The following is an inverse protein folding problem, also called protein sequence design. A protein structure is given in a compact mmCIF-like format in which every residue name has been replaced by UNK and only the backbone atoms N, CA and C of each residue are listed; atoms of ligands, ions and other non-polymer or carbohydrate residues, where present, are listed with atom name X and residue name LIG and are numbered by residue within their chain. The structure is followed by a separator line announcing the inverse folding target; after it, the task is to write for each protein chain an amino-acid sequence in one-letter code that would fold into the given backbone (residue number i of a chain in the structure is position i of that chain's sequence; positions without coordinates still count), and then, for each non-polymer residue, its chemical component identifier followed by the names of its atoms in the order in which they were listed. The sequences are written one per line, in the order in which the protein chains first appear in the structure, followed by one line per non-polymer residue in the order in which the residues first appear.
data_IF_182331903683
#
_entry.id   IF_182331903683
#
_cell.length_a   1.000
_cell.length_b   1.000
_cell.length_c   1.000
_cell.angle_alpha   90.00
_cell.angle_beta   90.00
_cell.angle_gamma   90.00
#
_symmetry.space_group_name_H-M   'P 1'
#
loop_
_entity.id
_entity.type
_entity.pdbx_description
1 polymer ?
#
# COMPACT_ATOMS: atom_id res chain seq x y z
N UNK A 1 29.50 20.55 -12.09
CA UNK A 1 28.23 20.07 -11.67
C UNK A 1 27.10 19.91 -12.66
N UNK A 2 27.02 19.10 -13.73
CA UNK A 2 25.95 18.91 -14.30
C UNK A 2 24.25 18.70 -13.57
N UNK A 3 23.52 19.65 -13.19
CA UNK A 3 22.29 19.73 -13.21
C UNK A 3 21.41 18.62 -14.07
N UNK A 4 21.27 17.33 -12.93
CA UNK A 4 20.64 15.86 -13.67
C UNK A 4 19.35 16.37 -13.54
N UNK A 5 18.90 16.39 -14.76
CA UNK A 5 16.87 17.16 -15.33
C UNK A 5 16.33 16.07 -14.54
N UNK A 6 15.71 16.22 -13.09
CA UNK A 6 14.49 15.70 -12.70
C UNK A 6 13.69 15.34 -13.22
N UNK A 7 13.46 16.46 -14.59
CA UNK A 7 12.21 15.84 -15.52
C UNK A 7 12.14 14.03 -15.77
N UNK A 8 12.91 13.52 -16.41
CA UNK A 8 13.60 12.25 -16.78
C UNK A 8 12.84 11.19 -15.94
N UNK A 9 12.92 11.30 -14.58
CA UNK A 9 12.54 10.19 -13.72
C UNK A 9 10.99 10.53 -13.26
N UNK A 10 10.14 11.10 -13.52
CA UNK A 10 8.60 11.55 -13.34
C UNK A 10 8.01 10.37 -14.25
N UNK A 11 8.42 10.38 -15.88
CA UNK A 11 7.40 9.49 -17.13
C UNK A 11 7.83 8.34 -16.39
N UNK A 12 8.89 7.71 -15.78
CA UNK A 12 9.54 6.39 -15.22
C UNK A 12 8.36 5.92 -14.27
N UNK A 13 8.02 6.56 -13.57
CA UNK A 13 6.83 6.10 -12.75
C UNK A 13 5.46 5.67 -12.89
N UNK A 14 4.95 6.27 -13.98
CA UNK A 14 3.81 5.69 -14.56
C UNK A 14 3.81 4.68 -15.28
N UNK A 15 3.67 3.49 -15.07
CA UNK A 15 4.17 1.93 -16.26
C UNK A 15 2.64 2.25 -16.65
N UNK A 16 2.43 2.23 -17.60
CA UNK A 16 1.27 2.09 -18.57
C UNK A 16 0.80 1.08 -18.95
N UNK A 17 -0.71 0.92 -19.01
CA UNK A 17 -1.01 -0.81 -19.16
C UNK A 17 -0.61 -1.46 -19.81
N UNK A 18 0.62 -1.49 -20.34
CA UNK A 18 0.95 -2.59 -21.24
C UNK A 18 2.49 -2.90 -21.37
N UNK A 19 3.48 -3.09 -20.25
CA UNK A 19 4.59 -2.94 -20.13
C UNK A 19 4.71 -4.53 -20.14
N UNK A 20 6.33 -4.72 -20.95
CA UNK A 20 6.62 -6.22 -20.99
C UNK A 20 7.12 -6.60 -19.46
N UNK A 21 7.34 -7.69 -19.21
CA UNK A 21 7.61 -8.62 -18.25
C UNK A 21 9.20 -7.78 -17.37
N UNK A 22 9.83 -7.42 -18.87
CA UNK A 22 11.20 -7.25 -18.44
C UNK A 22 10.90 -5.26 -17.87
N UNK A 23 9.77 -4.81 -18.68
CA UNK A 23 10.03 -3.04 -17.58
C UNK A 23 9.55 -3.35 -16.39
N UNK A 24 8.42 -3.98 -15.82
CA UNK A 24 8.17 -4.35 -14.90
C UNK A 24 9.31 -4.54 -13.74
N UNK A 25 10.21 -6.08 -14.25
CA UNK A 25 11.21 -5.86 -13.36
C UNK A 25 12.26 -5.31 -12.95
N UNK A 26 12.29 -4.23 -14.35
CA UNK A 26 13.67 -2.92 -14.23
C UNK A 26 12.92 -1.83 -13.30
N UNK A 27 11.46 -1.73 -13.40
CA UNK A 27 10.40 -0.84 -12.65
C UNK A 27 11.07 -0.91 -10.67
N UNK A 28 10.70 -2.20 -10.32
CA UNK A 28 10.63 -3.39 -8.90
C UNK A 28 12.07 -3.09 -8.28
N UNK A 29 13.53 -3.18 -9.36
CA UNK A 29 14.57 -3.18 -9.72
C UNK A 29 15.03 -2.00 -9.11
N UNK A 30 15.06 -0.80 -9.68
CA UNK A 30 14.66 0.35 -9.55
C UNK A 30 14.56 0.94 -8.09
N UNK A 31 13.40 0.51 -7.51
CA UNK A 31 12.25 0.64 -6.32
C UNK A 31 12.81 0.57 -5.41
N UNK A 32 13.10 -0.89 -5.21
CA UNK A 32 13.46 -1.55 -4.20
C UNK A 32 15.30 -1.68 -3.87
N UNK A 33 16.44 -1.82 -5.07
CA UNK A 33 17.68 -1.14 -4.61
C UNK A 33 17.72 0.26 -3.99
N UNK A 34 16.43 1.37 -4.31
CA UNK A 34 17.15 2.42 -4.22
C UNK A 34 17.52 2.65 -3.03
N UNK A 35 18.78 3.46 -2.57
CA UNK A 35 19.76 3.36 -2.37
C UNK A 35 19.76 5.03 -1.23
N UNK A 36 18.54 5.56 -1.53
CA UNK A 36 18.69 7.31 -1.02
C UNK A 36 17.65 7.85 -0.14
N UNK A 37 17.23 6.08 -0.13
CA UNK A 37 16.52 6.41 1.59
C UNK A 37 16.62 7.26 2.91
N UNK A 38 15.65 7.55 3.31
CA UNK A 38 14.81 8.79 3.00
C UNK A 38 14.95 9.95 2.20
N UNK A 39 15.64 10.74 2.34
CA UNK A 39 16.19 11.82 2.17
C UNK A 39 15.67 11.89 -0.04
N UNK A 40 15.93 11.39 -0.59
CA UNK A 40 16.02 11.02 -1.70
C UNK A 40 14.27 10.91 -2.35
N UNK A 41 13.75 9.92 -1.07
CA UNK A 41 11.96 9.88 -1.35
C UNK A 41 11.57 10.73 -1.21
N UNK A 42 11.78 11.80 -0.47
CA UNK A 42 11.26 13.17 -0.01
C UNK A 42 11.21 14.09 -0.85
N UNK A 43 13.05 13.90 -1.81
CA UNK A 43 12.61 15.06 -2.65
C UNK A 43 11.64 14.64 -4.15
N UNK A 44 11.98 13.43 -4.53
CA UNK A 44 11.28 12.91 -5.25
C UNK A 44 9.47 12.82 -4.58
N UNK A 45 9.47 12.92 -3.56
CA UNK A 45 7.68 13.39 -2.54
C UNK A 45 7.24 14.73 -2.79
N UNK A 46 8.38 15.53 -2.42
CA UNK A 46 7.85 17.28 -2.72
C UNK A 46 7.05 17.57 -3.84
N UNK A 47 7.49 16.91 -5.15
CA UNK A 47 6.75 17.00 -6.35
C UNK A 47 5.26 16.89 -6.38
N UNK A 48 5.21 14.68 -5.47
CA UNK A 48 3.68 15.04 -4.97
C UNK A 48 2.96 15.45 -4.29
N UNK A 49 3.66 15.95 -3.41
CA UNK A 49 3.07 16.74 -2.02
C UNK A 49 2.15 18.24 -3.03
N UNK A 50 2.43 18.59 -4.02
CA UNK A 50 1.54 19.76 -4.74
C UNK A 50 0.54 18.91 -5.41
N UNK A 51 0.09 17.53 -5.51
CA UNK A 51 -1.01 17.03 -5.96
C UNK A 51 -1.67 16.45 -4.52
N UNK A 52 -1.48 16.55 -3.25
CA UNK A 52 -1.88 16.42 -1.89
C UNK A 52 -1.89 17.41 -1.03
N UNK A 53 -2.42 18.42 -1.55
CA UNK A 53 -3.42 19.64 -0.57
C UNK A 53 -4.47 19.29 0.24
N UNK A 54 -4.08 18.58 1.65
CA UNK A 54 -5.20 18.02 2.64
C UNK A 54 -5.72 19.04 2.72
N UNK A 55 -7.16 18.77 2.06
CA UNK A 55 -8.32 19.68 2.30
C UNK A 55 -8.44 20.37 3.08
N UNK A 56 -8.79 22.06 3.18
CA UNK A 56 -9.00 22.41 3.94
C UNK A 56 -10.58 22.19 4.60
N UNK A 57 -11.29 21.55 4.35
CA UNK A 57 -12.88 21.52 4.64
C UNK A 57 -12.44 20.24 5.89
N UNK A 58 -11.37 20.08 6.67
CA UNK A 58 -11.59 18.91 7.58
C UNK A 58 -11.78 19.37 9.08
N UNK A 59 -12.85 18.86 9.38
CA UNK A 59 -13.21 19.59 10.93
C UNK A 59 -11.85 19.23 11.68
N UNK A 60 -11.50 20.00 13.27
CA UNK A 60 -10.57 19.51 13.96
C UNK A 60 -10.93 17.91 14.78
N UNK A 61 -11.97 18.00 15.09
CA UNK A 61 -12.72 16.44 15.28
C UNK A 61 -11.98 15.34 14.50
N UNK A 62 -12.51 15.65 12.73
CA UNK A 62 -11.94 14.78 11.89
C UNK A 62 -10.12 14.79 12.05
N UNK A 63 -9.31 15.61 12.04
CA UNK A 63 -7.70 15.89 11.94
C UNK A 63 -7.71 14.90 13.52
N UNK A 64 -8.15 15.30 14.69
CA UNK A 64 -7.94 14.18 15.68
C UNK A 64 -8.23 13.10 15.65
N UNK A 65 -9.24 12.54 14.78
CA UNK A 65 -9.25 11.18 14.50
C UNK A 65 -8.48 10.91 13.62
N UNK A 66 -7.94 11.18 12.80
CA UNK A 66 -7.04 10.66 11.60
C UNK A 66 -5.60 10.82 12.19
N UNK A 67 -5.03 11.84 13.21
CA UNK A 67 -4.35 11.97 14.09
C UNK A 67 -4.21 10.83 14.87
N UNK A 68 -5.00 10.40 15.82
CA UNK A 68 -5.13 9.30 16.36
C UNK A 68 -4.81 7.65 15.54
N UNK A 69 -5.28 7.83 14.32
CA UNK A 69 -5.46 6.84 13.83
C UNK A 69 -4.21 6.27 13.19
N UNK A 70 -3.45 7.26 12.87
CA UNK A 70 -1.74 7.27 12.06
C UNK A 70 -0.68 6.76 13.42
N UNK A 71 -0.46 7.73 14.50
CA UNK A 71 -0.07 7.47 15.66
C UNK A 71 -0.40 6.17 16.90
N UNK A 72 -1.58 5.81 16.65
CA UNK A 72 -1.49 4.94 18.24
C UNK A 72 -2.58 3.91 17.95
N UNK A 73 -4.01 4.36 16.66
CA UNK A 73 -4.97 3.56 16.95
C UNK A 73 -5.26 2.66 16.30
N UNK A 74 -4.43 2.32 14.54
CA UNK A 74 -4.69 1.51 13.59
C UNK A 74 -4.42 0.44 14.10
N UNK A 75 -3.63 -0.14 15.13
CA UNK A 75 -3.72 -1.17 15.51
C UNK A 75 -4.83 -2.19 15.80
N UNK A 76 -5.66 -1.22 17.20
CA UNK A 76 -6.66 -1.61 17.76
C UNK A 76 -8.05 -1.57 16.91
N UNK A 77 -8.00 -0.11 16.01
CA UNK A 77 -8.96 -0.57 15.41
C UNK A 77 -9.20 -1.29 14.39
N UNK A 78 -7.64 -1.89 13.72
CA UNK A 78 -7.90 -3.25 13.08
C UNK A 78 -7.63 -4.26 13.55
N UNK A 79 -7.35 -4.67 14.47
CA UNK A 79 -7.04 -5.99 14.77
C UNK A 79 -8.83 -6.24 15.46
N UNK A 80 -9.87 -5.12 15.68
CA UNK A 80 -11.15 -5.53 15.73
C UNK A 80 -12.13 -6.06 14.44
N UNK A 81 -11.69 -5.37 13.50
CA UNK A 81 -12.33 -5.39 11.87
C UNK A 81 -11.75 -6.33 11.31
N UNK A 82 -10.67 -7.16 12.04
CA UNK A 82 -9.96 -8.32 10.81
C UNK A 82 -10.43 -9.88 11.70
N UNK A 83 -10.26 -9.87 12.91
CA UNK A 83 -10.77 -10.99 13.58
C UNK A 83 -11.55 -10.71 14.91
N UNK A 84 -12.32 -9.59 15.08
CA UNK A 84 -13.37 -9.56 15.97
C UNK A 84 -12.72 -9.77 17.00
N UNK A 85 -11.78 -8.91 17.64
CA UNK A 85 -10.85 -9.67 18.48
C UNK A 85 -10.56 -7.76 19.10
N UNK A 86 -10.83 -7.73 20.47
CA UNK A 86 -10.55 -7.16 21.03
C UNK A 86 -12.36 -6.45 21.82
N UNK A 87 -11.82 -5.24 23.01
CA UNK A 87 -12.74 -4.48 23.78
C UNK A 87 -13.09 -3.86 23.24
N UNK A 88 -14.74 -3.51 22.89
CA UNK A 88 -15.45 -2.78 22.43
C UNK A 88 -15.09 -1.04 23.40
N UNK A 89 -14.10 -0.84 22.98
CA UNK A 89 -14.56 1.07 23.25
C UNK A 89 -15.40 1.83 21.95
N UNK A 90 -16.19 2.10 22.85
CA UNK A 90 -17.01 3.30 22.08
C UNK A 90 -15.66 4.33 21.43
N UNK A 91 -14.99 4.42 21.94
CA UNK A 91 -14.17 5.77 21.24
C UNK A 91 -13.29 5.00 20.22
N UNK A 92 -13.25 3.58 19.93
CA UNK A 92 -12.35 3.18 18.66
C UNK A 92 -13.83 3.12 17.34
N UNK A 93 -14.57 2.78 17.95
CA UNK A 93 -16.09 2.60 16.71
C UNK A 93 -15.92 3.98 16.16
N UNK A 94 -16.57 5.00 17.59
CA UNK A 94 -16.55 6.52 16.90
C UNK A 94 -15.58 6.83 16.00
N UNK A 95 -14.41 6.51 16.60
CA UNK A 95 -12.92 7.36 15.98
C UNK A 95 -13.03 6.48 14.38
N UNK A 96 -12.89 5.18 14.43
CA UNK A 96 -13.72 4.09 12.86
C UNK A 96 -14.63 5.49 12.09
N UNK A 97 -16.29 5.30 12.79
CA UNK A 97 -16.90 6.53 11.76
C UNK A 97 -16.70 7.53 11.45
N UNK A 98 -15.90 8.61 12.26
CA UNK A 98 -15.09 9.55 11.64
C UNK A 98 -14.56 9.55 10.72
N UNK A 99 -13.39 8.60 10.62
CA UNK A 99 -12.48 8.09 9.46
C UNK A 99 -13.12 7.64 8.50
N UNK A 100 -14.21 7.07 8.21
CA UNK A 100 -14.90 6.28 7.03
C UNK A 100 -15.95 7.57 6.51
N UNK A 101 -16.78 7.89 7.26
CA UNK A 101 -16.87 9.55 6.87
C UNK A 101 -16.34 10.10 6.16
N UNK A 102 -14.74 10.36 6.99
CA UNK A 102 -13.68 11.53 6.21
C UNK A 102 -13.18 11.24 4.53
N UNK A 103 -12.80 9.76 4.56
CA UNK A 103 -12.92 9.02 3.88
C UNK A 103 -13.51 8.87 2.36
N UNK A 104 -15.18 9.16 3.14
CA UNK A 104 -16.32 9.04 1.91
C UNK A 104 -16.25 10.35 1.17
N UNK A 105 -15.97 11.56 2.06
CA UNK A 105 -16.03 13.14 1.36
C UNK A 105 -15.17 13.22 0.09
N UNK A 106 -13.51 12.04 0.54
CA UNK A 106 -12.54 12.71 -0.57
C UNK A 106 -13.13 11.92 -1.99
N UNK A 107 -12.86 12.76 -2.69
CA UNK A 107 -13.01 12.54 -5.13
C UNK A 107 -12.27 10.86 -4.77
N UNK A 108 -12.16 10.64 -5.39
CA UNK A 108 -11.75 8.51 -6.59
C UNK A 108 -10.48 9.65 -6.99
N UNK A 109 -9.72 9.27 -6.25
CA UNK A 109 -8.40 9.38 -6.98
C UNK A 109 -8.10 8.69 -8.11
N UNK A 110 -7.12 9.57 -8.73
CA UNK A 110 -6.43 8.37 -10.08
C UNK A 110 -4.92 8.01 -10.09
N UNK A 111 -4.12 8.34 -8.69
CA UNK A 111 -2.64 7.84 -8.16
C UNK A 111 -2.64 6.67 -8.54
N UNK A 112 -1.71 5.61 -8.68
CA UNK A 112 -1.26 4.62 -8.35
C UNK A 112 -0.76 4.56 -6.81
N UNK A 113 -1.79 3.66 -5.87
CA UNK A 113 -1.03 3.34 -4.51
C UNK A 113 -0.01 1.94 -4.64
N UNK A 114 0.15 2.02 -3.58
CA UNK A 114 1.63 0.86 -3.05
C UNK A 114 1.80 0.41 -1.71
N UNK A 115 1.50 -1.05 -1.76
CA UNK A 115 1.69 -1.33 0.13
C UNK A 115 2.73 -2.07 0.03
N UNK A 116 3.76 -2.72 0.80
CA UNK A 116 4.68 -3.59 1.40
C UNK A 116 4.33 -4.10 2.55
N UNK A 117 4.25 -5.59 2.13
CA UNK A 117 4.35 -6.36 3.35
C UNK A 117 5.17 -7.13 3.90
N UNK A 118 5.86 -7.00 5.08
CA UNK A 118 7.22 -8.21 5.10
C UNK A 118 5.66 -9.80 5.48
N UNK A 119 6.47 -11.03 4.72
CA UNK A 119 6.17 -12.50 5.34
C UNK A 119 6.76 -13.31 5.80
N UNK A 120 7.88 -12.85 6.03
CA UNK A 120 8.94 -13.85 7.02
C UNK A 120 8.44 -13.18 8.24
N UNK A 121 8.36 -14.69 9.13
CA UNK A 121 8.27 -14.74 10.47
C UNK A 121 6.93 -14.34 10.60
N UNK A 122 5.77 -14.08 9.91
CA UNK A 122 4.36 -13.40 9.90
C UNK A 122 3.64 -14.40 9.89
N UNK A 123 3.30 -15.96 10.31
CA UNK A 123 2.12 -16.77 9.99
C UNK A 123 1.15 -16.38 9.02
N UNK A 124 0.51 -15.36 9.97
CA UNK A 124 -0.87 -15.15 9.29
C UNK A 124 -0.56 -14.84 8.03
N UNK A 125 0.25 -14.28 7.13
CA UNK A 125 0.41 -13.83 5.87
C UNK A 125 0.58 -15.27 4.71
N UNK A 126 0.92 -16.67 5.86
CA UNK A 126 1.33 -17.63 4.93
C UNK A 126 0.07 -18.51 4.18
N UNK A 127 -1.50 -18.43 4.46
CA UNK A 127 -2.37 -18.71 3.42
C UNK A 127 -2.14 -17.66 2.30
N UNK A 128 -1.73 -16.51 2.33
CA UNK A 128 -1.45 -15.70 1.42
C UNK A 128 -0.34 -16.30 0.34
N UNK A 129 0.85 -16.70 0.73
CA UNK A 129 1.74 -17.33 0.34
C UNK A 129 1.62 -18.42 -0.41
N UNK A 130 1.06 -18.95 0.10
CA UNK A 130 0.43 -20.31 -0.52
C UNK A 130 -0.26 -20.37 -1.57
N UNK A 131 -1.21 -19.10 -1.28
CA UNK A 131 -1.97 -19.52 -2.57
C UNK A 131 -1.59 -18.26 -3.67
N UNK A 132 -0.37 -17.72 -3.53
CA UNK A 132 -0.29 -16.94 -4.52
C UNK A 132 1.17 -18.31 -5.52
N UNK A 133 1.92 -19.34 -4.64
CA UNK A 133 2.61 -20.29 -4.79
C UNK A 133 1.67 -20.90 -5.89
N UNK A 134 0.32 -21.44 -5.38
CA UNK A 134 -0.18 -22.35 -5.97
C UNK A 134 -1.41 -21.95 -6.98
N UNK A 135 -0.98 -20.60 -7.48
CA UNK A 135 -2.08 -19.66 -8.26
C UNK A 135 -3.57 -20.20 -7.95
N UNK A 136 -3.25 -19.97 -6.81
CA UNK A 136 -5.13 -19.47 -6.04
C UNK A 136 -5.32 -18.44 -6.17
N UNK A 137 -4.25 -17.67 -6.16
CA UNK A 137 -4.76 -15.94 -6.49
C UNK A 137 -4.35 -15.36 -7.47
N UNK A 138 -4.87 -15.06 -8.76
CA UNK A 138 -4.72 -14.56 -9.97
C UNK A 138 -5.49 -13.67 -10.73
N UNK A 139 -5.27 -13.76 -11.96
CA UNK A 139 -6.19 -12.41 -12.44
C UNK A 139 -7.99 -12.64 -12.08
N UNK A 140 -8.76 -11.55 -11.82
CA UNK A 140 -9.53 -11.78 -11.34
C UNK A 140 -10.44 -12.24 -10.42
N UNK A 141 -9.22 -12.45 -9.46
CA UNK A 141 -9.56 -13.02 -8.07
C UNK A 141 -10.18 -11.77 -7.17
N UNK A 142 -11.10 -11.60 -6.48
CA UNK A 142 -11.60 -10.44 -5.39
C UNK A 142 -11.05 -10.51 -3.77
N UNK A 143 -10.71 -9.62 -3.80
CA UNK A 143 -9.84 -9.57 -2.66
C UNK A 143 -11.20 -8.53 -1.65
N UNK A 144 -11.20 -8.50 -0.56
CA UNK A 144 -11.50 -7.88 0.74
C UNK A 144 -10.47 -7.80 1.60
N UNK A 145 -10.54 -5.92 2.19
CA UNK A 145 -10.03 -5.69 2.86
C UNK A 145 -10.81 -5.71 4.33
N UNK A 146 -10.90 -6.07 5.25
CA UNK A 146 -11.87 -5.91 6.59
C UNK A 146 -11.36 -5.01 7.42
N UNK A 147 -10.14 -4.23 7.67
CA UNK A 147 -9.41 -3.39 8.17
C UNK A 147 -9.12 -2.19 7.24
N UNK A 148 -8.57 -1.09 7.74
CA UNK A 148 -8.40 0.15 7.09
C UNK A 148 -6.65 -0.31 6.17
N UNK A 149 -6.45 -0.08 5.57
CA UNK A 149 -5.53 -0.44 4.68
C UNK A 149 -4.56 0.80 4.39
N UNK A 150 -3.33 1.04 4.97
CA UNK A 150 -2.43 1.83 4.26
C UNK A 150 -1.81 1.53 3.26
N UNK A 151 -1.51 2.43 2.19
CA UNK A 151 -1.13 2.48 1.18
C UNK A 151 0.20 3.64 1.48
N UNK A 152 0.93 3.90 0.22
CA UNK A 152 1.67 5.30 -0.05
C UNK A 152 1.65 5.11 -1.36
N UNK A 153 1.79 6.85 -1.80
CA UNK A 153 1.58 6.95 -3.10
C UNK A 153 3.16 7.29 -3.91
N UNK A 154 3.91 6.96 -3.41
CA UNK A 154 5.30 7.20 -2.96
C UNK A 154 5.99 5.52 -3.32
N UNK A 155 6.22 5.11 -4.27
CA UNK A 155 6.87 3.35 -4.35
C UNK A 155 8.04 3.27 -3.68
N UNK A 156 8.96 4.36 -3.52
CA UNK A 156 9.99 4.87 -3.05
C UNK A 156 10.07 4.65 -1.53
N UNK A 157 9.33 4.49 -0.98
CA UNK A 157 9.00 4.80 0.65
C UNK A 157 8.76 3.40 0.96
N UNK A 158 8.14 2.18 0.26
CA UNK A 158 7.75 1.09 -0.17
C UNK A 158 9.19 0.02 0.86
N UNK A 159 10.34 0.59 0.58
CA UNK A 159 11.64 -0.23 1.16
C UNK A 159 11.10 -0.06 2.75
N UNK A 160 11.14 1.31 3.25
CA UNK A 160 10.73 0.72 4.62
C UNK A 160 9.95 -0.28 5.36
N UNK A 161 8.96 -0.55 4.23
CA UNK A 161 8.25 -1.51 4.63
C UNK A 161 8.31 -2.81 4.48
N UNK A 162 9.67 -3.16 3.59
CA UNK A 162 9.60 -4.30 2.79
C UNK A 162 10.82 -4.56 3.36
N UNK A 163 11.62 -3.98 3.80
CA UNK A 163 13.02 -4.63 4.62
C UNK A 163 13.18 -5.03 5.52
N UNK A 164 14.18 -5.99 5.77
CA UNK A 164 14.41 -6.43 7.33
C UNK A 164 14.93 -5.60 8.05
N UNK A 165 14.64 -5.50 9.30
CA UNK A 165 14.54 -3.70 10.31
C UNK A 165 16.01 -3.87 11.06
N UNK A 166 17.12 -4.99 10.11
CA UNK A 166 18.68 -5.04 11.00
C UNK A 166 18.96 -4.32 9.91
N UNK A 167 18.92 -5.11 8.09
CA UNK A 167 20.01 -4.59 6.86
C UNK A 167 19.05 -3.54 6.30
N UNK A 168 17.83 -3.14 6.64
CA UNK A 168 17.15 -2.42 5.85
C UNK A 168 16.89 -3.08 4.44
N UNK A 169 17.46 -4.01 3.93
CA UNK A 169 17.34 -4.76 2.34
C UNK A 169 15.75 -5.47 2.58
N UNK A 170 15.39 -5.32 1.30
CA UNK A 170 13.63 -6.23 0.79
C UNK A 170 14.07 -7.65 1.15
N UNK A 171 13.29 -8.35 2.61
CA UNK A 171 12.71 -9.43 2.79
C UNK A 171 12.57 -10.13 1.67
N UNK A 172 13.13 -11.57 1.57
CA UNK A 172 12.55 -12.05 0.63
C UNK A 172 11.20 -12.94 0.93
N UNK A 173 10.30 -13.20 -0.18
CA UNK A 173 8.98 -13.71 -0.07
C UNK A 173 8.00 -12.01 -0.04
N UNK A 174 8.38 -10.88 0.73
CA UNK A 174 7.86 -10.18 0.08
C UNK A 174 6.76 -9.49 -0.44
N UNK A 175 5.45 -9.35 -0.28
CA UNK A 175 4.32 -8.86 -0.99
C UNK A 175 4.22 -7.46 -1.39
N UNK A 176 4.35 -7.20 -2.41
CA UNK A 176 4.15 -5.55 -2.45
C UNK A 176 2.68 -5.82 -3.41
N UNK A 177 1.33 -4.93 -2.94
CA UNK A 177 0.07 -4.96 -3.30
C UNK A 177 0.63 -2.95 -4.39
N UNK A 178 -0.14 -3.12 -5.90
CA UNK A 178 0.10 -2.33 -6.74
C UNK A 178 -1.86 -1.98 -6.76
N UNK A 179 -2.39 -1.04 -6.10
CA UNK A 179 -3.52 -0.69 -6.57
C UNK A 179 -3.52 0.45 -7.47
N UNK A 180 -4.43 0.30 -8.81
CA UNK A 180 -4.62 1.59 -9.92
C UNK A 180 -5.52 2.44 -9.54
N UNK A 181 -5.73 3.81 -9.40
CA UNK A 181 -7.13 4.80 -8.59
C UNK A 181 -8.49 4.04 -8.36
N UNK A 182 -9.61 5.19 -8.69
CA UNK A 182 -10.60 4.77 -8.27
C UNK A 182 -10.82 4.51 -7.07
N UNK A 183 -10.21 4.78 -6.02
CA UNK A 183 -10.65 4.32 -5.01
C UNK A 183 -10.61 5.83 -4.44
N UNK A 184 -11.40 6.21 -3.26
CA UNK A 184 -11.46 7.08 -1.86
C UNK A 184 -10.49 6.91 -1.06
N UNK A 185 -9.71 7.83 -0.81
CA UNK A 185 -8.54 7.57 0.74
C UNK A 185 -8.16 8.86 0.76
N UNK A 186 -8.09 9.14 2.23
CA UNK A 186 -7.14 10.45 2.54
C UNK A 186 -5.51 10.18 2.97
N UNK A 187 -4.96 11.27 2.91
CA UNK A 187 -3.69 11.11 3.22
C UNK A 187 -3.36 12.30 4.24
N UNK A 188 -2.91 12.14 5.24
CA UNK A 188 -2.09 12.72 6.50
C UNK A 188 -0.18 13.24 5.94
N UNK A 189 -0.17 13.86 6.08
CA UNK A 189 1.80 14.76 6.96
C UNK A 189 1.99 14.03 7.75
N UNK A 190 2.07 12.86 7.56
CA UNK A 190 2.83 12.51 8.72
C UNK A 190 4.14 12.55 8.69
N UNK A 191 4.73 12.97 9.94
CA UNK A 191 5.88 13.66 10.61
C UNK A 191 7.16 12.56 10.21
N UNK A 192 6.93 11.31 9.53
CA UNK A 192 7.75 10.17 8.66
C UNK A 192 7.32 10.85 7.41
N UNK A 193 6.80 11.09 6.49
CA UNK A 193 6.85 11.34 5.27
C UNK A 193 6.57 10.16 4.66
N UNK A 194 5.73 9.33 4.78
CA UNK A 194 5.26 8.10 4.62
C UNK A 194 4.43 8.22 3.62
N UNK A 195 3.33 9.45 2.95
CA UNK A 195 2.79 9.76 2.44
C UNK A 195 1.21 8.94 2.16
N UNK A 196 0.92 8.52 3.15
CA UNK A 196 0.17 7.57 3.56
C UNK A 196 -1.09 7.99 3.30
N UNK A 197 -2.09 6.43 2.21
CA UNK A 197 -3.06 7.25 1.68
C UNK A 197 -4.00 5.77 2.54
N UNK A 198 -4.99 6.19 3.30
CA UNK A 198 -5.87 5.21 4.20
C UNK A 198 -7.13 4.90 3.06
N UNK A 199 -7.13 3.54 2.86
CA UNK A 199 -8.41 3.02 2.29
C UNK A 199 -9.43 2.17 3.21
N UNK A 200 -10.80 2.78 2.78
CA UNK A 200 -11.81 1.94 3.70
C UNK A 200 -11.69 0.59 4.24
N UNK A 201 -12.48 -0.35 5.22
CA UNK A 201 -12.53 -1.77 5.14
C UNK A 201 -13.82 -2.11 4.02
N UNK A 202 -14.05 -3.19 3.99
CA UNK A 202 -14.57 -3.47 3.04
C UNK A 202 -14.66 -3.29 1.45
N UNK A 203 -13.57 -2.57 1.11
CA UNK A 203 -12.88 -2.42 -0.25
C UNK A 203 -13.18 -3.77 -0.96
N UNK A 204 -13.88 -4.04 -2.41
CA UNK A 204 -13.56 -4.51 -3.45
C UNK A 204 -12.50 -4.52 -4.02
N UNK A 205 -11.41 -5.25 -3.78
CA UNK A 205 -10.20 -5.27 -5.15
C UNK A 205 -9.82 -6.42 -5.85
N UNK A 206 -9.94 -6.26 -7.29
CA UNK A 206 -9.65 -7.31 -8.18
C UNK A 206 -8.28 -7.62 -8.16
N UNK A 207 -7.96 -8.57 -8.44
CA UNK A 207 -6.86 -8.85 -8.88
C UNK A 207 -6.51 -8.89 -10.42
N UNK A 208 -5.67 -8.04 -10.72
CA UNK A 208 -5.25 -7.99 -12.55
C UNK A 208 -4.38 -8.95 -12.73
N UNK A 209 -2.94 -8.79 -12.43
CA UNK A 209 -1.82 -9.34 -11.80
C UNK A 209 -1.40 -10.15 -10.72
N UNK A 210 -0.67 -11.41 -10.66
CA UNK A 210 -0.24 -11.25 -9.39
C UNK A 210 1.02 -11.73 -10.34
N UNK A 211 2.29 -11.69 -9.64
CA UNK A 211 3.68 -11.91 -10.28
C UNK A 211 4.50 -12.35 -9.06
N UNK A 212 5.13 -13.47 -9.40
CA UNK A 212 6.65 -13.33 -8.53
C UNK A 212 7.86 -12.77 -9.53
N UNK A 213 8.80 -12.04 -9.09
CA UNK A 213 9.93 -11.02 -9.78
C UNK A 213 11.25 -11.53 -8.67
N UNK A 214 12.30 -11.77 -9.77
CA UNK A 214 13.51 -12.04 -8.61
C UNK A 214 14.36 -10.66 -8.53
N UNK A 215 14.38 -9.73 -7.11
CA UNK A 215 15.07 -8.76 -7.38
C UNK A 215 16.48 -9.32 -6.91
N UNK A 216 17.61 -7.95 -7.54
CA UNK A 216 18.78 -8.32 -6.69
C UNK A 216 19.32 -7.10 -5.95
N UNK A 217 19.41 -7.36 -4.23
CA UNK A 217 19.61 -6.33 -3.50
C UNK A 217 21.05 -5.72 -3.57
N UNK A 218 21.29 -4.89 -2.41
CA UNK A 218 22.74 -4.42 -2.39
C UNK A 218 23.93 -5.25 -2.39
N UNK A 219 23.39 -6.18 -1.45
CA UNK A 219 24.45 -7.33 -0.94
C UNK A 219 24.79 -8.18 -1.97
N UNK A 220 23.81 -8.09 -2.99
CA UNK A 220 24.17 -9.23 -3.97
C UNK A 220 23.17 -10.34 -4.32
N UNK A 221 22.31 -10.68 -3.53
CA UNK A 221 21.37 -12.11 -3.12
C UNK A 221 20.20 -11.49 -3.60
N UNK A 222 19.96 -12.78 -4.54
CA UNK A 222 18.17 -12.53 -5.23
C UNK A 222 17.68 -12.48 -4.08
N UNK A 223 16.29 -11.74 -4.22
CA UNK A 223 15.18 -11.75 -3.26
C UNK A 223 14.07 -12.12 -4.75
N UNK A 224 13.42 -12.94 -4.02
CA UNK A 224 11.98 -13.34 -4.71
C UNK A 224 10.81 -12.36 -3.79
N UNK A 225 9.85 -11.82 -4.75
CA UNK A 225 8.94 -10.63 -4.29
C UNK A 225 7.36 -11.09 -4.86
N UNK A 226 6.62 -11.31 -4.61
CA UNK A 226 5.29 -10.90 -5.17
C UNK A 226 4.54 -9.59 -5.58
N UNK A 227 4.36 -9.13 -6.46
CA UNK A 227 3.37 -8.00 -7.18
C UNK A 227 2.37 -8.31 -7.23
N UNK A 228 1.14 -8.03 -6.68
CA UNK A 228 0.02 -8.08 -7.22
C UNK A 228 -0.80 -6.81 -7.20
N UNK A 229 -1.02 -6.43 -8.41
CA UNK A 229 -1.62 -5.64 -9.34
C UNK A 229 -3.13 -5.51 -9.16
N UNK A 230 -3.37 -4.61 -8.62
CA UNK A 230 -5.20 -4.15 -8.05
C UNK A 230 -6.04 -3.04 -8.73
N UNK A 231 -6.99 -3.59 -8.65
CA UNK A 231 -8.16 -2.21 -9.64
C UNK A 231 -9.50 -2.08 -8.34
N UNK A 232 -10.10 -1.50 -8.38
CA UNK A 232 -11.19 -1.66 -7.49
C UNK A 232 -12.10 -2.20 -8.51
N UNK A 233 -13.26 -3.45 -7.76
CA UNK A 233 -13.73 -4.34 -8.20
C UNK A 233 -15.09 -3.78 -8.40
N UNK A 234 -16.04 -4.36 -9.62
CA UNK A 234 -17.38 -3.69 -9.42
C UNK A 234 -18.13 -4.03 -7.99
N UNK A 235 -19.06 -2.97 -7.98
CA UNK A 235 -19.59 -3.38 -6.15
C UNK A 235 -20.83 -4.37 -6.35
N UNK A 236 -21.72 -5.30 -7.44
CA UNK A 236 -21.65 -6.87 -7.38
C UNK A 236 -20.90 -7.72 -7.42
N UNK A 237 -19.00 -8.03 -7.20
CA UNK A 237 -18.37 -8.94 -6.83
C UNK A 237 -19.05 -9.46 -5.76
N UNK A 238 -18.32 -10.29 -5.18
CA UNK A 238 -18.60 -11.40 -3.99
C UNK A 238 -17.20 -11.34 -4.18
N UNK A 239 -16.49 -11.21 -2.55
CA UNK A 239 -14.90 -11.61 -2.12
C UNK A 239 -14.86 -13.32 -2.39
N UNK A 240 -13.77 -13.42 -2.93
CA UNK A 240 -13.15 -15.18 -3.04
C UNK A 240 -12.20 -14.91 -1.24
N UNK A 241 -11.23 -14.01 -1.12
CA UNK A 241 -10.48 -14.14 0.03
C UNK A 241 -10.29 -12.82 0.21
N UNK A 242 -9.70 -12.82 1.83
CA UNK A 242 -9.41 -11.73 2.44
C UNK A 242 -7.71 -10.96 2.44
N UNK A 243 -7.30 -10.15 2.46
CA UNK A 243 -5.57 -9.59 2.46
C UNK A 243 -5.02 -10.58 2.95
N UNK A 244 -5.20 -11.34 3.82
CA UNK A 244 -4.31 -12.37 4.55
C UNK A 244 -4.86 -13.81 3.62
N UNK A 245 -5.36 -13.59 2.43
CA UNK A 245 -5.76 -15.26 1.52
C UNK A 245 -6.65 -16.12 2.49
N UNK A 246 -7.32 -15.70 3.54
CA UNK A 246 -8.31 -16.24 3.90
C UNK A 246 -9.76 -16.32 3.16
N UNK A 247 -10.80 -17.61 2.87
CA UNK A 247 -11.49 -17.31 2.20
C UNK A 247 -12.24 -16.39 3.04
N UNK A 248 -13.59 -16.15 2.09
CA UNK A 248 -14.80 -14.95 2.98
C UNK A 248 -15.99 -15.84 2.54
#
# INVERSE_FOLDING_TARGET
MKAISLKTSFDDIHIRKSTSNSEHQTFWQKVLSFDGYPEHAIKLSSSFNELVKVDSSISAEENEALENYVENSWEYINKYLINNEGHDSTLHLERKATLEKLVNKMPLSNLDFYRAVRTDGRSFFSPLTYKLENRLIETGTILINKGFLSFTNNPYSLKAFSGDTITGEVENNCIIYKLTGGVKSISKISPIDEFERIVLPGSLLEVKHARNLNIKIKSGHMRSIWIIELEKAPLSSSPHFDFYGKPV
#
